data_IF_516823762484
#
_entry.id   IF_516823762484
#
_cell.length_a   1.000
_cell.length_b   1.000
_cell.length_c   1.000
_cell.angle_alpha   90.00
_cell.angle_beta   90.00
_cell.angle_gamma   90.00
#
_symmetry.space_group_name_H-M   'P 1'
#
loop_
_entity.id
_entity.type
_entity.pdbx_description
1 polymer ?
#
# COMPACT_ATOMS: atom_id res chain seq x y z
N UNK A 1 -8.61 27.05 -7.06
CA UNK A 1 -9.82 26.95 -7.05
C UNK A 1 -9.01 25.25 -7.82
N UNK A 2 -10.00 24.24 -7.50
CA UNK A 2 -9.58 22.70 -7.88
C UNK A 2 -9.84 22.62 -9.37
N UNK A 3 -9.11 22.03 -10.25
CA UNK A 3 -9.60 21.54 -11.27
C UNK A 3 -10.44 20.06 -11.36
N UNK A 4 -11.20 20.23 -12.62
CA UNK A 4 -11.72 18.95 -12.81
C UNK A 4 -10.66 17.77 -13.07
N UNK A 5 -9.57 17.94 -13.81
CA UNK A 5 -8.65 17.06 -13.84
C UNK A 5 -7.53 16.62 -12.52
N UNK A 6 -7.32 17.28 -11.84
CA UNK A 6 -6.99 17.39 -10.53
C UNK A 6 -7.80 16.28 -9.67
N UNK A 7 -9.04 16.15 -9.59
CA UNK A 7 -10.62 15.68 -8.97
C UNK A 7 -10.23 14.43 -8.73
N UNK A 8 -10.39 14.06 -10.68
CA UNK A 8 -9.97 12.86 -11.23
C UNK A 8 -8.85 12.30 -10.46
N UNK A 9 -7.50 12.79 -11.20
CA UNK A 9 -6.32 12.57 -10.44
C UNK A 9 -6.24 11.77 -9.16
N UNK A 10 -6.80 12.71 -8.02
CA UNK A 10 -6.97 11.92 -6.71
C UNK A 10 -7.89 10.97 -6.75
N UNK A 11 -9.04 10.48 -7.08
CA UNK A 11 -9.67 9.57 -6.93
C UNK A 11 -9.56 8.24 -7.75
N UNK A 12 -8.88 8.55 -8.66
CA UNK A 12 -7.91 7.55 -9.53
C UNK A 12 -6.66 6.59 -8.77
N UNK A 13 -5.74 7.93 -7.94
CA UNK A 13 -5.19 7.32 -7.14
C UNK A 13 -5.39 6.91 -5.64
N UNK A 14 -6.71 7.43 -5.40
CA UNK A 14 -7.00 6.59 -4.03
C UNK A 14 -7.52 5.07 -4.56
N UNK A 15 -8.27 5.40 -5.68
CA UNK A 15 -9.04 4.00 -5.74
C UNK A 15 -7.65 3.00 -5.99
N UNK A 16 -5.83 3.44 -6.69
CA UNK A 16 -5.17 2.71 -6.56
C UNK A 16 -4.75 1.72 -5.33
N UNK A 17 -4.36 3.26 -3.94
CA UNK A 17 -4.13 2.52 -2.98
C UNK A 17 -5.25 1.48 -2.48
N UNK A 18 -5.96 1.77 -2.45
CA UNK A 18 -7.12 0.87 -2.27
C UNK A 18 -6.87 -0.53 -2.28
N UNK A 19 -6.63 -0.89 -4.05
CA UNK A 19 -6.89 -2.04 -4.30
C UNK A 19 -4.94 -2.30 -4.20
N UNK A 20 -4.40 -1.81 -3.78
CA UNK A 20 -2.62 -2.11 -3.41
C UNK A 20 -3.04 -2.73 -2.05
N UNK A 21 -3.68 -1.63 -1.17
CA UNK A 21 -3.73 -2.58 0.46
C UNK A 21 -4.68 -3.69 0.46
N UNK A 22 -5.85 -3.94 -0.43
CA UNK A 22 -6.57 -5.50 -0.54
C UNK A 22 -6.27 -6.20 -1.23
N UNK A 23 -5.29 -6.62 -1.91
CA UNK A 23 -4.39 -7.23 -2.66
C UNK A 23 -3.66 -7.85 -1.32
N UNK A 24 -3.21 -7.33 -0.46
CA UNK A 24 -2.13 -7.48 0.52
C UNK A 24 -3.24 -7.75 1.60
N UNK A 25 -4.29 -8.26 1.84
CA UNK A 25 -5.22 -8.29 2.67
C UNK A 25 -5.04 -7.53 3.89
N UNK A 26 -4.85 -6.05 4.10
CA UNK A 26 -4.32 -5.32 5.03
C UNK A 26 -5.74 -4.47 5.42
N UNK A 27 -5.91 -4.41 6.95
CA UNK A 27 -6.96 -3.28 6.89
C UNK A 27 -6.64 -1.88 6.58
N UNK A 28 -7.76 -1.26 6.74
CA UNK A 28 -7.44 -0.07 6.52
C UNK A 28 -7.06 0.83 8.62
N UNK A 29 -6.92 -0.30 9.39
CA UNK A 29 -6.09 0.52 10.63
C UNK A 29 -4.53 -0.36 10.55
N UNK A 30 -4.53 -1.29 9.80
CA UNK A 30 -3.30 -1.43 9.38
C UNK A 30 -2.43 -0.56 8.80
N UNK A 31 -3.12 -0.02 7.67
CA UNK A 31 -2.37 1.01 6.89
C UNK A 31 -1.99 2.04 7.53
N UNK A 32 -3.38 2.90 8.61
CA UNK A 32 -3.30 3.94 9.20
C UNK A 32 -1.94 3.48 10.53
N UNK A 33 -2.18 2.35 11.17
CA UNK A 33 -0.93 2.49 12.17
C UNK A 33 0.64 2.75 11.31
N UNK A 34 0.73 1.85 10.36
CA UNK A 34 1.84 1.94 9.27
C UNK A 34 2.53 2.98 8.52
N UNK A 35 1.42 4.27 8.39
CA UNK A 35 1.57 4.88 7.67
C UNK A 35 1.74 6.27 8.84
N UNK A 36 1.66 6.01 10.01
CA UNK A 36 1.37 7.45 11.08
C UNK A 36 0.22 7.95 10.83
N UNK A 37 -0.80 7.89 9.80
CA UNK A 37 -1.98 8.51 9.43
C UNK A 37 -3.10 8.15 9.85
N UNK A 38 -3.97 8.95 10.81
CA UNK A 38 -5.27 8.35 11.56
C UNK A 38 -6.25 7.15 10.69
N UNK A 39 -6.96 6.66 11.07
CA UNK A 39 -8.23 5.70 9.78
C UNK A 39 -8.76 6.55 9.14
N UNK A 40 -9.53 7.88 9.62
CA UNK A 40 -10.24 9.24 9.01
C UNK A 40 -9.19 9.67 7.63
N UNK A 41 -8.43 9.66 7.74
CA UNK A 41 -7.06 10.43 6.67
C UNK A 41 -6.88 8.80 5.85
N UNK A 42 -6.36 7.89 6.65
CA UNK A 42 -6.47 7.15 5.64
C UNK A 42 -7.82 6.63 4.36
N UNK A 43 -9.03 6.87 4.89
CA UNK A 43 -10.43 6.71 4.34
C UNK A 43 -10.39 7.91 3.14
N UNK A 44 -10.08 8.93 3.84
CA UNK A 44 -10.62 10.23 2.91
C UNK A 44 -9.15 9.96 1.61
N UNK A 45 -8.05 9.18 1.95
CA UNK A 45 -6.73 9.43 0.62
C UNK A 45 -7.64 7.87 -0.29
N UNK A 46 -8.29 6.98 0.56
CA UNK A 46 -8.77 5.62 -0.96
C UNK A 46 -9.77 6.38 -1.38
N UNK A 47 -10.63 7.20 -0.78
CA UNK A 47 -11.69 7.61 -1.21
C UNK A 47 -11.63 9.19 -2.49
N UNK A 48 -9.83 8.98 -2.45
CA UNK A 48 -9.87 10.57 -3.21
C UNK A 48 -10.64 11.95 -2.79
N UNK A 49 -10.57 12.27 -1.65
CA UNK A 49 -10.79 13.40 -1.30
C UNK A 49 -10.02 14.25 -0.70
N UNK A 50 -10.08 15.09 -1.90
CA UNK A 50 -8.68 15.90 -2.22
C UNK A 50 -9.22 17.29 -1.32
N UNK A 51 -10.32 17.55 -0.83
CA UNK A 51 -10.44 18.58 0.11
C UNK A 51 -9.97 18.38 1.36
N UNK A 52 -9.47 17.51 2.08
CA UNK A 52 -9.37 16.73 3.15
C UNK A 52 -7.73 17.26 3.64
N UNK A 53 -7.06 17.04 2.45
CA UNK A 53 -5.77 17.18 2.24
C UNK A 53 -5.09 19.15 1.49
N UNK A 54 -5.57 19.87 2.56
CA UNK A 54 -5.19 21.42 1.85
C UNK A 54 -5.80 21.57 0.69
N UNK A 55 -6.23 20.77 -0.51
CA UNK A 55 -6.86 21.12 -2.19
C UNK A 55 -5.44 21.37 -2.77
N UNK A 56 -4.57 20.64 -2.33
CA UNK A 56 -3.31 20.39 -3.46
C UNK A 56 -2.59 18.94 -3.54
N UNK A 57 -2.49 18.90 -4.93
CA UNK A 57 -2.69 17.57 -5.31
C UNK A 57 -1.45 17.16 -5.15
N UNK A 58 -0.21 17.65 -4.62
CA UNK A 58 0.86 17.41 -4.45
C UNK A 58 1.38 16.95 -3.05
N UNK A 59 0.25 17.43 -1.91
CA UNK A 59 0.33 16.96 -0.49
C UNK A 59 -1.03 15.44 -0.77
N UNK A 60 -1.72 15.69 -1.44
CA UNK A 60 -2.17 14.54 -2.02
C UNK A 60 -1.76 13.11 -2.21
N UNK A 61 -0.70 13.33 -3.58
CA UNK A 61 -0.17 12.84 -4.48
C UNK A 61 1.25 11.96 -3.26
N UNK A 62 1.78 13.52 -2.18
CA UNK A 62 2.68 12.72 -1.24
C UNK A 62 2.44 11.59 -0.31
N UNK A 63 1.37 11.95 0.26
CA UNK A 63 0.60 11.40 1.39
C UNK A 63 0.29 9.73 0.23
N UNK A 64 -0.42 9.40 -0.60
CA UNK A 64 -0.58 8.55 -1.56
C UNK A 64 1.01 7.68 -1.65
N UNK A 65 1.84 8.06 -1.66
CA UNK A 65 3.22 7.61 -2.22
C UNK A 65 4.12 7.30 -0.82
N UNK A 66 3.85 8.03 0.37
CA UNK A 66 4.19 7.66 1.42
C UNK A 66 3.63 6.46 2.17
N UNK A 67 2.19 6.25 1.94
CA UNK A 67 1.15 5.44 2.36
C UNK A 67 1.83 4.04 1.01
N UNK A 68 2.03 3.91 0.23
CA UNK A 68 2.75 3.05 -0.83
C UNK A 68 4.31 2.47 -0.49
N UNK A 69 4.79 3.28 -0.12
CA UNK A 69 6.43 2.97 0.57
C UNK A 69 6.12 1.99 1.84
N UNK A 70 5.74 2.46 2.77
CA UNK A 70 4.93 1.80 3.61
C UNK A 70 4.52 0.34 3.47
N UNK A 71 3.66 0.55 2.47
CA UNK A 71 3.01 -1.23 2.21
C UNK A 71 4.09 -1.85 1.16
N UNK A 72 5.75 -1.20 0.79
CA UNK A 72 6.55 -1.91 0.26
C UNK A 72 5.94 -1.86 -1.23
N UNK A 73 5.10 -0.65 -1.57
CA UNK A 73 4.52 -0.53 -3.33
C UNK A 73 4.77 0.42 -3.62
N UNK A 74 5.63 0.60 -5.19
CA UNK A 74 5.50 1.79 -5.93
C UNK A 74 4.38 1.74 -6.45
N UNK A 75 3.85 3.14 -6.40
CA UNK A 75 2.55 3.66 -6.82
C UNK A 75 3.16 4.71 -7.97
N UNK A 76 2.99 4.31 -9.17
CA UNK A 76 3.38 5.05 -10.03
C UNK A 76 2.73 6.69 -10.98
N UNK A 77 2.22 7.44 -10.34
CA UNK A 77 0.81 7.94 -10.45
C UNK A 77 0.82 8.78 -11.95
N UNK A 78 1.94 8.52 -12.76
CA UNK A 78 2.25 9.10 -14.17
C UNK A 78 1.71 8.18 -15.13
N UNK A 79 1.83 6.42 -14.94
CA UNK A 79 1.87 5.33 -15.57
C UNK A 79 0.06 4.85 -14.92
N UNK A 80 -0.17 5.38 -13.76
CA UNK A 80 -1.62 5.25 -13.07
C UNK A 80 -1.34 3.13 -12.77
N UNK A 81 -0.32 3.01 -12.80
CA UNK A 81 0.11 1.54 -12.27
C UNK A 81 0.77 1.48 -11.26
N UNK A 82 0.00 0.48 -10.46
CA UNK A 82 0.64 -0.46 -9.20
C UNK A 82 2.05 -1.35 -9.61
N UNK A 83 3.07 -1.16 -9.95
CA UNK A 83 4.91 -1.82 -9.55
C UNK A 83 4.98 -1.85 -8.49
N UNK A 84 4.76 -3.16 -8.04
CA UNK A 84 5.62 -3.78 -6.58
C UNK A 84 7.11 -3.16 -6.83
N UNK A 85 7.43 -2.32 -5.59
CA UNK A 85 8.94 -2.10 -5.55
C UNK A 85 9.27 -3.72 -6.00
N UNK A 86 10.26 -3.93 -7.07
CA UNK A 86 11.15 -4.81 -7.32
C UNK A 86 12.25 -4.71 -6.29
N UNK A 87 12.08 -5.03 -5.20
CA UNK A 87 12.70 -5.33 -4.29
C UNK A 87 13.08 -6.96 -5.20
N UNK A 88 14.27 -7.26 -5.64
CA UNK A 88 14.80 -8.15 -6.05
C UNK A 88 14.14 -9.40 -6.07
N UNK A 89 13.54 -10.19 -6.86
CA UNK A 89 12.79 -11.70 -6.53
C UNK A 89 13.32 -11.92 -5.63
N UNK A 90 12.96 -12.02 -4.53
CA UNK A 90 13.21 -13.49 -3.38
C UNK A 90 13.57 -14.46 -3.86
N UNK A 91 13.94 -15.49 -5.04
CA UNK A 91 14.42 -16.68 -5.04
C UNK A 91 15.39 -17.04 -3.89
N UNK A 92 14.73 -16.71 -2.56
CA UNK A 92 15.40 -17.97 -1.87
C UNK A 92 14.81 -19.16 -2.58
N UNK A 93 15.87 -19.52 -3.18
CA UNK A 93 15.81 -20.81 -3.15
C UNK A 93 15.54 -21.50 -1.70
N UNK A 94 14.92 -21.32 -1.08
CA UNK A 94 14.19 -22.08 0.00
C UNK A 94 14.66 -24.19 0.29
N UNK A 95 15.72 -24.32 -0.17
CA UNK A 95 16.32 -25.28 0.38
C UNK A 95 15.07 -26.11 0.89
N UNK A 96 14.67 -27.13 0.94
CA UNK A 96 13.70 -28.14 1.89
C UNK A 96 13.96 -27.89 3.11
N UNK A 97 15.00 -28.03 3.49
CA UNK A 97 15.74 -28.31 4.91
C UNK A 97 15.52 -26.91 5.74
N UNK A 98 15.57 -25.27 4.47
CA UNK A 98 15.55 -24.59 5.67
C UNK A 98 13.77 -24.39 5.69
N UNK A 99 13.33 -25.18 5.34
CA UNK A 99 11.77 -25.19 5.63
C UNK A 99 11.10 -25.72 7.15
N UNK A 100 12.07 -27.57 7.19
CA UNK A 100 11.55 -27.61 7.89
C UNK A 100 12.52 -27.12 9.38
N UNK A 101 13.60 -26.39 9.25
CA UNK A 101 14.32 -25.81 10.64
C UNK A 101 13.36 -24.76 10.81
N UNK A 102 12.16 -24.04 10.09
CA UNK A 102 11.72 -23.28 10.30
C UNK A 102 10.21 -23.27 11.18
N UNK A 103 10.27 -25.14 10.81
CA UNK A 103 8.82 -25.31 11.40
C UNK A 103 9.15 -25.69 13.12
N UNK A 104 8.46 -24.94 14.10
CA UNK A 104 8.29 -25.09 15.42
C UNK A 104 8.70 -26.70 15.84
N UNK A 105 9.58 -27.02 16.63
CA UNK A 105 9.92 -28.44 16.78
C UNK A 105 8.38 -29.65 17.49
N UNK A 106 7.52 -29.11 18.16
CA UNK A 106 6.16 -29.57 18.28
C UNK A 106 5.54 -30.23 17.20
N UNK A 107 5.60 -29.41 16.07
CA UNK A 107 4.61 -29.45 14.43
C UNK A 107 4.80 -30.69 13.66
N UNK A 108 6.84 -30.76 14.25
CA UNK A 108 7.77 -31.42 13.13
C UNK A 108 7.02 -33.01 13.03
N UNK A 109 6.33 -33.47 14.30
CA UNK A 109 6.31 -35.26 14.86
C UNK A 109 4.86 -35.51 14.36
N UNK A 110 3.82 -34.79 13.99
CA UNK A 110 2.23 -34.93 14.13
C UNK A 110 2.13 -35.59 12.17
N UNK A 111 3.47 -36.03 11.39
CA UNK A 111 3.14 -36.53 10.77
C UNK A 111 3.14 -38.10 10.61
#
# INVERSE_FOLDING_TARGET
>A
MANLTEIKSAKELGKLLQKSRESQCMSILGLANLSGLSVNQVVNLENGNFFAFGQSISQFEANVQHCAEKMGVTINPIKKSIEAISSKPITQSFSVDSIEQSIPVFLRHVA
#
